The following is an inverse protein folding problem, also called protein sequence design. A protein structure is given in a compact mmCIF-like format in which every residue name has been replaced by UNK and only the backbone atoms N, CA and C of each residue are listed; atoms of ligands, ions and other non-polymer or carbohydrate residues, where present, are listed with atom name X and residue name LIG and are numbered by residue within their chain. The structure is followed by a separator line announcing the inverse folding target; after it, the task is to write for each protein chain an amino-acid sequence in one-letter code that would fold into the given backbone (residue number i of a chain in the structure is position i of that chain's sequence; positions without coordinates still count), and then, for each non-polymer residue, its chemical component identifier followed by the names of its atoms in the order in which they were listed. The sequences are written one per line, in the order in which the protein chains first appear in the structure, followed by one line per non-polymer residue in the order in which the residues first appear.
data_IF_711302322110
#
_entry.id   IF_711302322110
#
_cell.length_a   1.000
_cell.length_b   1.000
_cell.length_c   1.000
_cell.angle_alpha   90.00
_cell.angle_beta   90.00
_cell.angle_gamma   90.00
#
_symmetry.space_group_name_H-M   'P 1'
#
loop_
_entity.id
_entity.type
_entity.pdbx_description
1 polymer ?
#
# COMPACT_ATOMS: atom_id res chain seq x y z
N UNK A 1 -29.99 -2.01 -11.91
CA UNK A 1 -28.32 -2.39 -11.94
C UNK A 1 -27.71 -2.88 -10.80
N UNK A 2 -27.45 -4.32 -11.11
CA UNK A 2 -26.94 -5.19 -10.01
C UNK A 2 -25.43 -5.16 -9.88
N UNK A 3 -24.73 -4.05 -11.03
CA UNK A 3 -23.47 -4.61 -10.56
C UNK A 3 -22.56 -3.75 -9.30
N UNK A 4 -23.36 -3.21 -8.40
CA UNK A 4 -23.04 -2.55 -7.25
C UNK A 4 -23.40 -3.46 -6.40
N UNK A 5 -24.11 -4.48 -6.27
CA UNK A 5 -24.67 -5.39 -5.11
C UNK A 5 -23.23 -6.07 -4.38
N UNK A 6 -23.39 -6.16 -3.14
CA UNK A 6 -21.99 -7.22 -2.59
C UNK A 6 -21.66 -8.23 -2.68
N UNK A 7 -22.97 -8.92 -2.79
CA UNK A 7 -22.71 -10.15 -3.69
C UNK A 7 -22.53 -10.58 -5.11
N UNK A 8 -22.75 -9.47 -6.27
CA UNK A 8 -22.00 -9.48 -7.36
C UNK A 8 -20.63 -8.76 -7.47
N UNK A 9 -19.97 -8.26 -6.51
CA UNK A 9 -19.00 -7.60 -6.17
C UNK A 9 -18.05 -8.47 -6.00
N UNK A 10 -18.65 -9.72 -4.66
CA UNK A 10 -18.01 -10.56 -4.42
C UNK A 10 -17.34 -11.93 -4.90
N UNK A 11 -18.64 -11.77 -5.98
CA UNK A 11 -18.95 -13.11 -7.27
C UNK A 11 -17.30 -12.45 -8.12
N UNK A 12 -17.58 -11.21 -8.57
CA UNK A 12 -16.05 -10.35 -9.62
C UNK A 12 -14.91 -10.35 -8.93
N UNK A 13 -14.83 -10.93 -7.37
CA UNK A 13 -13.60 -10.83 -6.70
C UNK A 13 -13.46 -12.19 -6.76
N UNK A 14 -13.78 -13.12 -6.20
CA UNK A 14 -13.74 -14.58 -6.19
C UNK A 14 -13.65 -15.45 -7.87
N UNK A 15 -14.12 -14.48 -8.90
CA UNK A 15 -13.82 -15.17 -10.05
C UNK A 15 -12.15 -14.48 -10.35
N UNK A 16 -11.61 -13.47 -10.21
CA UNK A 16 -10.70 -12.77 -10.41
C UNK A 16 -9.49 -13.88 -9.62
N UNK A 17 -9.73 -14.19 -8.09
CA UNK A 17 -8.66 -15.08 -7.42
C UNK A 17 -8.76 -15.96 -8.23
N UNK A 18 -9.45 -16.89 -8.25
CA UNK A 18 -9.78 -17.97 -9.39
C UNK A 18 -8.86 -18.45 -10.28
N UNK A 19 -8.52 -17.11 -11.19
CA UNK A 19 -7.87 -16.84 -12.57
C UNK A 19 -6.81 -16.42 -11.93
N UNK A 20 -6.61 -15.98 -10.43
CA UNK A 20 -5.15 -15.27 -10.14
C UNK A 20 -4.02 -16.90 -9.53
N UNK A 21 -4.71 -17.92 -9.26
CA UNK A 21 -4.55 -18.64 -8.77
C UNK A 21 -3.08 -20.03 -9.75
N UNK A 22 -3.23 -19.60 -10.84
CA UNK A 22 -2.13 -20.24 -12.11
C UNK A 22 -0.89 -19.26 -12.05
N UNK A 23 -0.89 -18.16 -11.24
CA UNK A 23 0.28 -17.75 -11.19
C UNK A 23 0.95 -17.60 -10.09
N UNK A 24 0.40 -18.58 -8.93
CA UNK A 24 1.15 -19.01 -7.57
C UNK A 24 2.85 -19.48 -8.39
N UNK A 25 3.69 -18.93 -7.06
CA UNK A 25 5.03 -19.36 -7.20
C UNK A 25 6.18 -18.69 -8.80
N UNK A 26 5.01 -17.93 -9.67
CA UNK A 26 5.90 -16.90 -10.44
C UNK A 26 5.38 -15.51 -10.27
N UNK A 27 4.47 -14.92 -9.62
CA UNK A 27 4.15 -13.79 -9.29
C UNK A 27 3.67 -13.24 -8.06
N UNK A 28 3.14 -14.25 -7.15
CA UNK A 28 2.42 -14.47 -5.98
C UNK A 28 2.98 -15.83 -5.50
N UNK A 29 2.88 -15.63 -4.20
CA UNK A 29 2.89 -17.09 -2.85
C UNK A 29 1.83 -17.55 -2.50
N UNK A 30 1.85 -18.56 -2.20
CA UNK A 30 0.47 -19.05 -1.30
C UNK A 30 -0.56 -18.01 -0.40
N UNK A 31 0.72 -17.46 0.65
CA UNK A 31 0.80 -16.58 1.71
C UNK A 31 -0.28 -15.81 0.72
N UNK A 32 -0.32 -14.80 -0.14
CA UNK A 32 -0.71 -13.83 -0.97
C UNK A 32 -1.85 -13.40 -1.22
N UNK A 33 -2.19 -15.62 -1.78
CA UNK A 33 -3.28 -15.52 -2.26
C UNK A 33 -4.13 -15.59 -1.35
N UNK A 34 -3.94 -16.05 -0.68
CA UNK A 34 -4.39 -16.52 0.76
C UNK A 34 -5.24 -15.20 1.75
N UNK A 35 -4.35 -14.38 1.64
CA UNK A 35 -4.58 -13.21 2.42
C UNK A 35 -5.33 -12.38 1.61
N UNK A 36 -5.32 -12.36 0.36
CA UNK A 36 -6.08 -11.49 -1.31
C UNK A 36 -7.60 -11.80 -0.61
N UNK A 37 -7.89 -13.97 -0.74
CA UNK A 37 -8.99 -14.00 -0.22
C UNK A 37 -9.35 -13.67 0.94
N UNK A 38 -8.74 -13.22 2.36
CA UNK A 38 -9.08 -13.12 3.60
C UNK A 38 -10.32 -11.66 3.35
N UNK A 39 -8.50 -10.76 2.51
CA UNK A 39 -9.25 -9.36 2.59
C UNK A 39 -10.22 -9.13 1.61
N UNK A 40 -10.63 -9.80 0.49
CA UNK A 40 -11.93 -9.19 -0.33
C UNK A 40 -12.69 -9.38 0.55
N UNK A 41 -13.22 -10.83 1.05
CA UNK A 41 -14.26 -10.82 1.64
C UNK A 41 -14.24 -10.44 3.27
N UNK A 42 -13.34 -9.85 3.73
CA UNK A 42 -14.20 -9.01 5.36
C UNK A 42 -14.00 -7.47 4.80
N UNK A 43 -13.48 -7.04 3.63
CA UNK A 43 -13.36 -5.87 2.98
C UNK A 43 -15.47 -5.96 2.46
N UNK A 44 -15.84 -6.31 1.84
CA UNK A 44 -17.11 -6.47 1.41
C UNK A 44 -17.82 -7.09 3.08
N UNK A 45 -18.03 -7.41 3.36
CA UNK A 45 -18.61 -7.54 4.62
C UNK A 45 -18.61 -6.48 5.78
N UNK A 46 -17.64 -5.98 5.47
CA UNK A 46 -17.10 -4.62 6.61
C UNK A 46 -17.83 -3.43 5.84
N UNK A 47 -18.01 -2.99 4.97
CA UNK A 47 -18.76 -2.07 4.12
C UNK A 47 -20.05 -2.55 3.27
N UNK A 48 -20.58 -3.58 3.53
CA UNK A 48 -21.86 -4.23 2.74
C UNK A 48 -22.78 -2.97 2.65
N UNK A 49 -23.45 -2.08 3.61
CA UNK A 49 -24.19 -0.98 4.11
C UNK A 49 -23.87 -0.15 3.26
N UNK A 50 -22.39 0.11 2.72
CA UNK A 50 -21.96 1.43 2.16
C UNK A 50 -22.56 1.11 0.18
N UNK A 51 -21.59 0.02 0.21
CA UNK A 51 -22.23 -0.76 -1.25
C UNK A 51 -23.19 -0.72 -1.24
N UNK A 52 -24.41 -1.23 -0.83
CA UNK A 52 -25.90 -0.81 -1.21
C UNK A 52 -26.03 0.43 -0.73
N UNK A 53 -26.04 1.75 -0.22
CA UNK A 53 -26.17 2.80 -0.14
C UNK A 53 -25.99 3.48 -1.44
N UNK A 54 -24.85 2.74 -1.88
CA UNK A 54 -24.34 3.50 -3.35
C UNK A 54 -24.84 3.21 -4.19
N UNK A 55 -25.67 1.88 -4.20
CA UNK A 55 -26.88 1.52 -4.97
C UNK A 55 -27.90 2.70 -5.38
N UNK A 56 -28.62 2.91 -4.20
CA UNK A 56 -29.68 3.73 -3.51
C UNK A 56 -29.31 5.22 -4.29
N UNK A 57 -28.00 5.59 -4.10
CA UNK A 57 -27.49 7.10 -4.18
C UNK A 57 -26.73 7.08 -5.43
N UNK A 58 -27.25 6.29 -6.49
CA UNK A 58 -27.13 6.02 -8.05
C UNK A 58 -25.38 6.20 -8.30
N UNK A 59 -24.73 6.00 -7.49
CA UNK A 59 -23.26 5.71 -7.61
C UNK A 59 -22.69 4.96 -8.41
N UNK A 60 -23.67 3.68 -9.18
CA UNK A 60 -23.69 2.97 -9.95
C UNK A 60 -24.19 3.46 -11.27
N UNK A 61 -22.99 3.50 -12.35
CA UNK A 61 -22.99 4.29 -13.43
C UNK A 61 -22.54 3.27 -14.85
N UNK A 62 -22.87 3.55 -15.86
CA UNK A 62 -22.32 3.61 -16.90
C UNK A 62 -20.57 3.95 -17.28
N UNK A 63 -19.45 3.49 -16.77
CA UNK A 63 -18.38 3.72 -16.75
C UNK A 63 -17.29 3.50 -17.98
N UNK A 64 -16.20 3.77 -18.11
CA UNK A 64 -15.32 3.54 -18.79
C UNK A 64 -14.91 2.15 -18.85
N UNK A 65 -14.74 1.23 -17.85
CA UNK A 65 -14.70 -0.11 -17.73
C UNK A 65 -13.05 -0.04 -17.67
N UNK A 66 -12.28 0.83 -18.19
CA UNK A 66 -11.26 0.44 -18.28
C UNK A 66 -10.25 1.78 -18.23
N UNK A 67 -10.80 2.73 -17.63
CA UNK A 67 -10.00 4.01 -17.24
C UNK A 67 -8.56 3.86 -16.27
N UNK A 68 -7.71 3.93 -17.46
CA UNK A 68 -6.47 4.52 -17.17
C UNK A 68 -5.63 5.18 -17.78
N UNK A 69 -4.20 5.83 -17.42
CA UNK A 69 -3.46 6.66 -18.08
C UNK A 69 -3.13 6.81 -19.09
N UNK A 70 -3.02 5.68 -19.91
CA UNK A 70 -2.85 5.42 -21.53
C UNK A 70 -4.36 5.72 -21.87
N UNK A 71 -5.45 5.57 -21.45
CA UNK A 71 -6.53 5.56 -21.99
C UNK A 71 -7.01 7.33 -22.24
N UNK A 72 -5.95 8.22 -21.39
CA UNK A 72 -6.09 9.66 -21.07
C UNK A 72 -5.19 10.63 -22.10
N UNK A 73 -5.76 11.31 -23.34
CA UNK A 73 -4.71 12.09 -23.92
C UNK A 73 -5.36 13.46 -23.55
N UNK A 74 -3.75 14.51 -23.44
CA UNK A 74 -4.10 15.92 -23.75
C UNK A 74 -3.90 16.66 -24.95
N UNK A 75 -5.16 16.38 -25.60
CA UNK A 75 -5.26 17.53 -26.96
C UNK A 75 -4.84 18.77 -27.04
N UNK A 76 -4.86 19.48 -27.98
CA UNK A 76 -5.25 20.82 -27.73
C UNK A 76 -6.68 21.35 -27.54
N UNK A 77 -7.99 20.33 -27.73
CA UNK A 77 -9.13 20.86 -27.89
C UNK A 77 -9.48 20.14 -25.97
N UNK A 78 -8.82 19.69 -25.37
CA UNK A 78 -8.85 19.52 -23.92
C UNK A 78 -8.31 18.03 -23.83
N UNK A 79 -8.89 17.62 -22.69
CA UNK A 79 -8.64 16.43 -22.18
C UNK A 79 -9.50 15.12 -22.96
N UNK A 80 -9.19 13.98 -23.30
CA UNK A 80 -9.76 13.34 -23.90
C UNK A 80 -10.14 12.02 -23.18
N UNK A 81 -10.94 11.57 -23.24
CA UNK A 81 -10.94 10.01 -22.66
C UNK A 81 -11.62 8.85 -23.66
N UNK A 82 -10.79 7.89 -24.10
CA UNK A 82 -10.91 6.78 -25.31
C UNK A 82 -10.79 5.24 -24.63
N UNK A 83 -10.90 4.58 -25.77
CA UNK A 83 -10.57 3.06 -25.63
C UNK A 83 -11.72 2.55 -24.54
N UNK A 84 -12.77 3.10 -24.36
CA UNK A 84 -14.20 2.81 -23.60
C UNK A 84 -14.28 1.42 -23.80
N UNK A 85 -14.87 0.44 -23.07
CA UNK A 85 -15.11 -0.92 -23.35
C UNK A 85 -16.64 -1.35 -24.13
N UNK A 86 -16.81 -1.05 -25.22
CA UNK A 86 -18.07 -1.08 -26.05
C UNK A 86 -18.93 -2.17 -26.19
N UNK A 87 -18.12 -3.48 -25.71
CA UNK A 87 -18.60 -5.08 -26.10
C UNK A 87 -19.19 -5.32 -24.96
N UNK A 88 -18.61 -5.29 -23.65
CA UNK A 88 -19.34 -5.52 -22.72
C UNK A 88 -20.02 -5.00 -21.57
N UNK A 89 -21.17 -4.51 -21.53
CA UNK A 89 -21.82 -3.97 -20.32
C UNK A 89 -21.71 -4.10 -19.51
N UNK A 90 -21.24 -5.43 -18.88
CA UNK A 90 -20.97 -5.94 -17.31
C UNK A 90 -19.33 -5.07 -16.90
N UNK A 91 -19.09 -5.20 -17.52
CA UNK A 91 -17.27 -4.32 -17.19
C UNK A 91 -17.35 -3.19 -17.42
N UNK A 92 -18.40 -2.45 -18.06
CA UNK A 92 -18.55 -0.55 -17.92
C UNK A 92 -19.87 0.06 -16.27
N UNK A 93 -20.59 -0.65 -16.41
CA UNK A 93 -21.35 -0.84 -15.34
C UNK A 93 -21.07 -1.29 -14.25
N UNK A 94 -21.00 -0.10 -13.19
CA UNK A 94 -19.96 -0.47 -12.18
C UNK A 94 -19.93 0.81 -11.09
N UNK A 95 -19.40 0.90 -9.68
CA UNK A 95 -19.52 2.19 -8.77
C UNK A 95 -18.37 2.77 -9.70
N UNK A 96 -18.49 3.89 -9.38
CA UNK A 96 -18.05 5.19 -9.83
C UNK A 96 -16.42 5.07 -9.05
N UNK A 97 -16.39 4.23 -7.47
CA UNK A 97 -14.99 4.13 -6.84
C UNK A 97 -14.18 3.41 -8.00
N UNK A 98 -14.80 2.29 -8.69
CA UNK A 98 -13.88 1.45 -9.30
C UNK A 98 -13.42 1.93 -10.41
N UNK A 99 -13.52 3.33 -10.79
CA UNK A 99 -12.73 4.19 -12.71
C UNK A 99 -11.81 4.68 -11.61
N UNK A 100 -12.60 5.66 -10.50
CA UNK A 100 -11.41 6.07 -10.02
C UNK A 100 -10.24 5.48 -9.21
N UNK A 101 -10.60 4.52 -8.76
CA UNK A 101 -9.45 3.24 -8.31
C UNK A 101 -8.04 3.21 -9.18
N UNK A 102 -8.89 2.56 -10.65
CA UNK A 102 -8.04 2.32 -11.43
C UNK A 102 -7.39 3.09 -12.23
N UNK A 103 -7.81 4.69 -12.26
CA UNK A 103 -6.84 5.76 -12.99
C UNK A 103 -5.78 5.44 -11.61
N UNK A 104 -5.88 5.80 -10.42
CA UNK A 104 -5.59 6.02 -9.04
C UNK A 104 -4.36 4.83 -9.19
N UNK A 105 -4.94 3.78 -9.24
CA UNK A 105 -3.51 2.38 -9.33
C UNK A 105 -2.62 3.02 -10.50
N UNK A 106 -2.87 3.21 -11.42
CA UNK A 106 -2.91 3.17 -12.55
C UNK A 106 -1.02 4.23 -12.35
N UNK A 107 -1.70 5.71 -11.80
CA UNK A 107 -0.77 6.85 -11.30
C UNK A 107 0.13 6.81 -10.22
N UNK A 108 0.14 5.84 -9.40
CA UNK A 108 1.02 5.50 -8.51
C UNK A 108 2.03 4.69 -8.83
N UNK A 109 0.83 2.93 -9.15
CA UNK A 109 2.11 2.45 -10.18
C UNK A 109 3.77 3.08 -11.16
N UNK A 110 3.23 4.64 -11.63
CA UNK A 110 3.95 5.35 -12.61
C UNK A 110 4.66 6.19 -11.43
N UNK A 111 4.25 6.01 -10.15
CA UNK A 111 5.33 7.45 -9.26
C UNK A 111 4.82 8.43 -9.03
N UNK A 112 3.34 8.88 -9.59
CA UNK A 112 2.47 9.95 -9.89
C UNK A 112 1.70 10.10 -8.25
N UNK A 113 2.16 9.75 -7.38
CA UNK A 113 1.49 9.57 -5.43
C UNK A 113 0.66 10.63 -5.33
N UNK A 114 0.85 11.77 -5.66
CA UNK A 114 1.24 13.79 -5.79
C UNK A 114 -0.46 13.34 -6.62
N UNK A 115 0.18 13.46 -7.69
CA UNK A 115 -1.30 13.65 -8.86
C UNK A 115 -2.57 12.80 -8.64
N UNK A 116 -2.24 11.51 -8.31
CA UNK A 116 -3.35 10.64 -7.54
C UNK A 116 -4.20 11.14 -6.28
N UNK A 117 -3.59 11.56 -5.50
CA UNK A 117 -4.31 12.62 -4.60
C UNK A 117 -5.16 13.55 -5.11
N UNK A 118 -4.37 14.81 -5.40
CA UNK A 118 -4.83 15.84 -6.22
C UNK A 118 -6.28 15.60 -7.02
N UNK A 119 -6.10 14.54 -7.89
CA UNK A 119 -7.19 14.01 -8.32
C UNK A 119 -8.39 13.19 -8.13
N UNK A 120 -8.24 12.80 -6.58
CA UNK A 120 -9.27 12.41 -5.91
C UNK A 120 -9.91 13.52 -5.05
N UNK A 121 -8.97 13.90 -4.56
CA UNK A 121 -9.13 15.63 -3.71
C UNK A 121 -9.66 16.55 -4.51
N UNK A 122 -9.85 16.72 -6.00
CA UNK A 122 -10.40 17.11 -6.93
C UNK A 122 -11.98 16.52 -6.76
N UNK A 123 -11.50 15.53 -7.18
CA UNK A 123 -12.95 14.49 -7.75
C UNK A 123 -14.13 14.44 -6.51
N UNK A 124 -13.90 14.45 -5.46
CA UNK A 124 -14.59 14.58 -3.99
C UNK A 124 -15.09 15.82 -3.95
N UNK A 125 -14.26 16.76 -4.33
CA UNK A 125 -15.35 17.85 -3.94
C UNK A 125 -16.25 18.10 -4.98
N UNK A 126 -16.04 17.92 -5.92
CA UNK A 126 -17.08 18.02 -6.86
C UNK A 126 -18.32 17.29 -7.49
N UNK A 127 -17.59 16.16 -6.66
CA UNK A 127 -18.92 14.63 -6.82
C UNK A 127 -19.56 14.81 -5.36
N UNK A 128 -18.90 15.36 -4.47
CA UNK A 128 -19.54 15.63 -2.80
C UNK A 128 -19.66 13.82 -2.21
N UNK A 129 -19.00 13.25 -2.87
CA UNK A 129 -18.82 11.39 -2.12
C UNK A 129 -17.68 11.59 -1.78
N UNK A 130 -17.01 12.15 -0.36
CA UNK A 130 -16.24 11.62 0.57
C UNK A 130 -16.08 10.18 1.11
N UNK A 131 -17.14 9.63 0.94
CA UNK A 131 -17.01 7.75 1.21
C UNK A 131 -16.34 7.03 0.21
N UNK A 132 -16.39 7.71 -1.05
CA UNK A 132 -15.04 6.69 -2.25
C UNK A 132 -14.51 6.35 -1.91
N UNK A 133 -13.46 7.41 -1.03
CA UNK A 133 -12.15 7.07 -0.61
C UNK A 133 -12.11 5.78 0.63
N UNK A 134 -13.22 5.32 1.09
CA UNK A 134 -13.25 4.18 2.04
C UNK A 134 -12.69 2.61 1.09
N UNK A 135 -13.53 2.98 -0.36
CA UNK A 135 -13.97 1.97 -1.15
C UNK A 135 -12.44 1.63 -2.32
N UNK A 136 -11.59 2.22 -2.27
CA UNK A 136 -10.38 2.83 -3.03
C UNK A 136 -9.49 1.45 -2.65
N UNK A 137 -9.12 1.09 -1.08
CA UNK A 137 -8.34 -0.06 -1.20
C UNK A 137 -8.78 -1.03 -1.52
N UNK A 138 -9.53 -1.88 -1.58
CA UNK A 138 -10.58 -2.92 -2.52
C UNK A 138 -10.52 -2.53 -3.80
N UNK A 139 -10.95 -1.47 -4.53
CA UNK A 139 -10.99 -1.62 -5.62
C UNK A 139 -9.59 -0.95 -6.81
N UNK A 140 -8.92 -0.53 -6.24
CA UNK A 140 -7.00 -0.45 -6.44
C UNK A 140 -6.74 -2.16 -6.17
N UNK A 141 -7.00 -2.46 -5.48
CA UNK A 141 -6.45 -4.12 -5.19
C UNK A 141 -7.13 -4.89 -6.41
N UNK A 142 -8.37 -5.06 -6.75
CA UNK A 142 -8.94 -5.32 -7.74
C UNK A 142 -8.44 -5.61 -8.77
N UNK A 143 -8.27 -4.15 -9.13
CA UNK A 143 -7.98 -3.56 -10.66
C UNK A 143 -6.41 -4.35 -10.69
N UNK A 144 -5.34 -3.81 -9.79
CA UNK A 144 -4.55 -4.09 -9.89
C UNK A 144 -3.67 -6.23 -10.20
N UNK A 145 -4.85 -6.65 -9.31
CA UNK A 145 -4.66 -7.87 -9.94
C UNK A 145 -5.38 -8.67 -11.49
N UNK A 146 -7.02 -7.28 -12.21
CA UNK A 146 -7.17 -7.91 -13.06
C UNK A 146 -5.77 -7.48 -14.61
N UNK A 147 -4.92 -6.34 -14.02
CA UNK A 147 -3.75 -6.01 -14.82
C UNK A 147 -2.79 -6.77 -14.80
N UNK A 148 -2.57 -7.13 -13.29
CA UNK A 148 -1.46 -8.63 -13.00
C UNK A 148 -1.82 -9.55 -14.11
N UNK A 149 -2.60 -9.99 -14.25
CA UNK A 149 -3.25 -11.03 -14.95
C UNK A 149 -3.15 -10.97 -16.19
N UNK A 150 -4.18 -9.93 -16.84
CA UNK A 150 -3.99 -9.78 -18.01
C UNK A 150 -2.78 -9.36 -18.58
N UNK A 151 -1.67 -8.62 -18.28
CA UNK A 151 -0.32 -8.55 -18.49
C UNK A 151 0.90 -9.72 -18.71
N UNK A 152 0.40 -10.91 -17.29
CA UNK A 152 0.85 -12.25 -17.31
C UNK A 152 0.78 -13.13 -18.12
N UNK A 153 -0.87 -13.11 -18.81
CA UNK A 153 -0.90 -14.07 -20.33
C UNK A 153 -0.53 -12.96 -21.25
N UNK A 154 -0.93 -12.15 -21.42
CA UNK A 154 0.30 -11.53 -22.44
C UNK A 154 2.03 -12.28 -22.73
N UNK A 155 2.65 -12.16 -21.70
CA UNK A 155 4.05 -12.73 -21.85
C UNK A 155 3.98 -14.27 -21.66
N UNK A 156 4.85 -14.86 -22.53
CA UNK A 156 5.18 -16.31 -22.51
C UNK A 156 6.40 -16.47 -21.24
N UNK A 157 7.16 -15.35 -21.06
CA UNK A 157 7.87 -15.23 -20.02
C UNK A 157 7.59 -14.81 -18.92
N UNK A 158 8.64 -14.16 -17.82
CA UNK A 158 8.03 -13.32 -16.54
C UNK A 158 8.26 -12.45 -17.21
N UNK A 159 7.31 -11.35 -17.01
CA UNK A 159 7.11 -9.77 -16.93
C UNK A 159 6.69 -9.02 -15.95
N UNK A 160 8.49 -8.48 -15.58
CA UNK A 160 8.21 -7.03 -14.90
C UNK A 160 6.96 -6.65 -14.27
N UNK A 161 6.26 -5.96 -15.32
CA UNK A 161 5.16 -5.54 -15.32
C UNK A 161 4.34 -5.96 -14.58
N UNK A 162 4.04 -7.48 -15.10
CA UNK A 162 2.80 -7.96 -14.01
C UNK A 162 2.77 -8.39 -12.75
N UNK A 163 4.18 -8.41 -12.43
CA UNK A 163 5.07 -8.67 -10.87
C UNK A 163 5.00 -7.42 -10.03
N UNK A 164 4.92 -6.00 -10.92
CA UNK A 164 4.77 -4.66 -9.92
C UNK A 164 3.28 -5.05 -9.84
N UNK A 165 1.96 -4.98 -10.36
CA UNK A 165 0.69 -4.93 -10.18
C UNK A 165 0.27 -5.71 -9.09
N UNK A 166 1.20 -7.43 -9.00
CA UNK A 166 0.88 -8.18 -7.79
C UNK A 166 1.19 -7.91 -6.24
N UNK A 167 2.97 -7.16 -6.92
CA UNK A 167 3.18 -6.53 -5.29
C UNK A 167 2.67 -5.12 -4.66
N UNK A 168 1.70 -4.38 -5.83
CA UNK A 168 0.83 -3.18 -5.27
C UNK A 168 -0.61 -4.01 -4.48
N UNK A 169 -0.90 -4.98 -5.37
CA UNK A 169 -2.29 -5.31 -4.69
C UNK A 169 -1.80 -6.07 -3.53
N UNK A 170 -0.56 -6.42 -3.21
CA UNK A 170 0.03 -7.18 -1.69
C UNK A 170 0.43 -6.06 -1.09
N UNK A 171 0.82 -5.03 -1.20
CA UNK A 171 0.51 -3.72 -0.49
C UNK A 171 -0.39 -3.25 0.21
N UNK A 172 -1.72 -3.25 -0.35
CA UNK A 172 -2.65 -2.86 -0.31
C UNK A 172 -3.32 -3.57 0.92
N UNK A 173 -2.89 -5.19 0.57
CA UNK A 173 -3.66 -5.78 2.05
C UNK A 173 -3.03 -5.76 3.30
N UNK A 174 -1.59 -5.31 3.59
CA UNK A 174 -0.75 -5.00 4.04
C UNK A 174 -1.26 -3.90 4.82
N UNK A 175 -1.77 -2.76 3.92
CA UNK A 175 -2.18 -1.14 4.51
C UNK A 175 -3.69 -0.98 4.90
N UNK A 176 -4.03 -2.32 4.83
CA UNK A 176 -5.81 -2.66 5.42
C UNK A 176 -5.98 -2.84 6.66
N UNK A 177 -4.70 -3.51 7.03
CA UNK A 177 -4.42 -3.90 8.54
C UNK A 177 -4.27 -2.61 9.73
N UNK A 178 -4.36 -2.91 10.80
CA UNK A 178 -4.21 -1.51 11.73
C UNK A 178 -2.63 -1.19 11.68
N UNK A 179 -2.43 -0.11 11.74
CA UNK A 179 -1.27 0.76 11.42
C UNK A 179 -0.63 0.17 12.67
N UNK A 180 0.94 -0.69 12.49
CA UNK A 180 1.54 -1.50 13.52
C UNK A 180 3.23 -0.88 13.37
N UNK A 181 3.74 -0.75 14.62
CA UNK A 181 5.13 -0.45 14.96
C UNK A 181 5.89 -1.83 14.72
N UNK A 182 6.40 -1.89 13.86
CA UNK A 182 7.83 -3.08 13.90
C UNK A 182 8.69 -3.07 14.86
N UNK A 183 9.53 -3.48 15.57
CA UNK A 183 10.80 -3.24 15.41
C UNK A 183 12.14 -4.04 15.17
N UNK A 184 12.70 -4.25 14.63
CA UNK A 184 13.62 -5.02 14.30
C UNK A 184 15.31 -5.15 15.14
N UNK A 185 15.27 -5.86 16.10
CA UNK A 185 16.15 -5.62 17.35
C UNK A 185 17.44 -6.61 16.77
N UNK A 186 18.83 -6.46 17.86
CA UNK A 186 19.54 -7.44 17.66
C UNK A 186 21.14 -7.16 17.65
N UNK A 187 22.14 -7.84 18.00
CA UNK A 187 23.44 -7.59 17.75
C UNK A 187 24.16 -7.10 16.10
N UNK A 188 24.82 -6.49 15.99
CA UNK A 188 25.50 -5.78 14.71
C UNK A 188 25.55 -7.22 13.82
N UNK A 189 25.60 -6.88 12.94
CA UNK A 189 25.62 -8.24 11.93
C UNK A 189 24.79 -9.43 12.00
N UNK A 190 23.61 -9.36 13.01
CA UNK A 190 22.80 -10.38 13.13
C UNK A 190 21.64 -10.40 11.94
N UNK A 191 21.90 -9.80 10.61
CA UNK A 191 21.05 -9.61 9.54
C UNK A 191 19.76 -9.00 9.76
N UNK A 192 19.73 -7.92 11.11
CA UNK A 192 18.50 -6.99 11.08
C UNK A 192 18.48 -6.77 9.79
N UNK A 193 19.13 -5.96 9.49
CA UNK A 193 19.10 -4.68 7.73
C UNK A 193 18.88 -5.67 6.62
N UNK A 194 18.87 -6.58 6.91
CA UNK A 194 18.29 -7.78 5.59
C UNK A 194 16.75 -8.17 5.69
N UNK A 195 16.78 -8.34 7.49
CA UNK A 195 15.25 -8.94 7.76
C UNK A 195 13.97 -7.13 7.29
N UNK A 196 14.75 -6.37 7.99
CA UNK A 196 14.27 -5.13 7.94
C UNK A 196 13.40 -4.73 6.44
N UNK A 197 14.75 -4.26 4.94
CA UNK A 197 14.73 -4.57 4.48
C UNK A 197 13.44 -5.58 3.48
N UNK A 198 13.99 -6.88 3.69
CA UNK A 198 12.98 -8.01 3.18
C UNK A 198 11.21 -7.73 3.38
N UNK A 199 11.37 -7.21 4.48
CA UNK A 199 9.77 -6.77 5.32
C UNK A 199 9.10 -5.52 4.40
N UNK A 200 10.40 -5.07 4.43
CA UNK A 200 9.55 -3.37 3.79
C UNK A 200 9.46 -3.40 2.42
N UNK A 201 10.29 -4.03 1.70
CA UNK A 201 9.98 -4.70 0.52
C UNK A 201 8.85 -5.73 0.11
N UNK A 202 8.20 -6.60 0.94
CA UNK A 202 6.88 -7.01 1.06
C UNK A 202 5.90 -6.57 1.10
N UNK A 203 6.12 -5.82 2.81
CA UNK A 203 4.69 -5.01 3.20
C UNK A 203 4.40 -3.38 2.53
N UNK A 204 5.72 -2.79 2.01
CA UNK A 204 5.51 -1.22 1.56
C UNK A 204 6.21 -0.81 2.81
N UNK A 205 5.88 -0.86 3.93
CA UNK A 205 6.20 -0.13 5.13
C UNK A 205 7.83 0.42 5.35
N UNK A 206 7.67 1.87 5.30
CA UNK A 206 8.92 2.43 5.18
C UNK A 206 9.92 2.48 6.78
N UNK A 207 11.29 2.04 6.35
CA UNK A 207 11.93 1.53 7.22
C UNK A 207 12.70 2.67 7.83
N UNK A 208 13.06 2.76 9.25
CA UNK A 208 13.50 4.37 9.60
C UNK A 208 14.77 3.02 10.67
N UNK A 209 16.01 3.57 9.97
CA UNK A 209 17.20 2.97 11.00
C UNK A 209 17.93 3.61 11.68
N UNK A 210 18.51 3.31 12.42
CA UNK A 210 19.29 3.91 13.66
C UNK A 210 20.26 4.44 12.84
N UNK A 211 21.12 3.52 12.06
CA UNK A 211 22.43 3.48 11.46
C UNK A 211 22.33 4.99 10.38
N UNK A 212 21.14 5.09 9.69
CA UNK A 212 20.84 6.14 8.66
C UNK A 212 20.83 7.33 9.32
N UNK A 213 19.90 7.36 10.56
CA UNK A 213 19.39 8.17 11.28
C UNK A 213 20.44 9.38 11.92
N UNK A 214 21.65 8.19 12.34
CA UNK A 214 22.41 8.58 13.02
C UNK A 214 23.32 9.53 12.00
N UNK A 215 23.81 8.97 11.23
CA UNK A 215 24.79 9.88 9.85
C UNK A 215 23.94 10.69 9.41
N UNK A 216 22.60 11.07 9.36
CA UNK A 216 21.82 12.22 9.27
C UNK A 216 21.60 13.39 9.92
N UNK A 217 21.90 12.93 11.29
CA UNK A 217 21.91 13.76 12.43
C UNK A 217 23.75 14.13 12.61
N UNK A 218 24.29 13.36 12.04
CA UNK A 218 26.30 13.68 12.35
C UNK A 218 26.51 14.38 11.03
N UNK A 219 25.27 15.13 10.28
CA UNK A 219 25.60 15.71 8.46
C UNK A 219 26.37 14.80 7.36
N UNK A 220 26.58 13.70 8.11
CA UNK A 220 27.21 12.79 7.28
C UNK A 220 26.85 12.07 6.00
N UNK A 221 27.26 12.76 5.16
CA UNK A 221 26.55 12.44 3.60
C UNK A 221 27.60 11.15 2.86
N UNK A 222 27.56 9.78 2.91
CA UNK A 222 28.61 9.02 2.26
C UNK A 222 28.75 7.57 3.03
N UNK A 223 29.56 7.02 2.31
CA UNK A 223 30.07 5.70 2.95
C UNK A 223 31.47 5.98 3.42
N UNK A 224 32.07 6.33 4.76
CA UNK A 224 33.18 6.76 5.16
C UNK A 224 33.89 5.88 6.51
N UNK A 225 34.79 5.52 6.96
CA UNK A 225 34.94 4.93 8.15
C UNK A 225 34.22 4.65 9.40
N UNK A 226 34.41 3.54 9.72
CA UNK A 226 34.32 2.54 11.07
C UNK A 226 34.55 3.67 12.11
N UNK A 227 34.18 4.65 12.40
CA UNK A 227 34.35 4.88 13.82
C UNK A 227 33.70 4.08 15.17
N UNK A 228 34.61 4.11 15.80
CA UNK A 228 34.80 3.09 17.13
C UNK A 228 33.67 3.34 18.00
N UNK A 229 32.66 2.06 18.21
CA UNK A 229 31.56 2.20 19.14
C UNK A 229 31.91 2.75 20.48
N UNK A 230 31.64 4.03 20.98
CA UNK A 230 30.93 4.46 22.30
C UNK A 230 31.72 5.86 21.76
N UNK A 231 32.32 6.55 21.03
CA UNK A 231 32.72 7.47 20.53
C UNK A 231 32.01 8.64 19.42
N UNK A 232 32.62 9.54 19.14
CA UNK A 232 31.53 10.28 18.26
C UNK A 232 30.26 10.09 17.86
N UNK A 233 29.86 9.45 16.58
CA UNK A 233 28.22 9.16 16.80
C UNK A 233 27.79 8.27 17.35
N UNK A 234 28.60 7.35 18.13
CA UNK A 234 27.89 6.50 18.59
C UNK A 234 28.45 6.77 20.09
N UNK A 235 28.45 8.09 20.40
CA UNK A 235 28.63 8.31 22.10
C UNK A 235 27.08 8.39 22.87
N UNK A 236 26.45 8.82 23.96
CA UNK A 236 25.51 8.55 24.79
C UNK A 236 24.63 9.39 24.58
N UNK A 237 24.81 10.49 24.35
CA UNK A 237 23.80 11.83 24.13
C UNK A 237 23.59 11.42 22.21
N UNK A 238 24.53 10.97 21.44
CA UNK A 238 24.13 10.99 20.01
C UNK A 238 23.21 9.98 19.93
N UNK A 239 23.29 8.43 20.61
CA UNK A 239 22.37 7.55 20.53
C UNK A 239 20.84 7.91 21.18
N UNK A 240 21.06 8.74 22.27
CA UNK A 240 19.79 9.28 22.89
C UNK A 240 18.72 9.77 21.65
N UNK A 241 19.59 11.01 21.17
CA UNK A 241 18.81 11.95 20.15
C UNK A 241 18.55 11.10 18.76
N UNK A 242 19.60 10.07 18.47
CA UNK A 242 18.96 8.89 17.75
C UNK A 242 17.71 8.45 17.80
N UNK A 243 17.53 7.91 18.91
CA UNK A 243 16.19 7.14 19.35
C UNK A 243 15.13 7.93 19.39
N UNK A 244 15.29 8.70 19.50
CA UNK A 244 14.26 10.33 19.76
C UNK A 244 13.63 10.53 18.34
N UNK A 245 14.88 10.64 17.31
CA UNK A 245 14.80 11.09 16.21
C UNK A 245 13.63 10.34 15.39
N UNK A 246 14.01 8.92 15.66
CA UNK A 246 13.75 7.82 15.00
C UNK A 246 12.54 7.29 15.52
N UNK A 247 11.89 7.89 17.02
CA UNK A 247 10.27 7.82 17.55
C UNK A 247 9.51 8.78 16.71
N UNK A 248 10.10 10.00 16.28
CA UNK A 248 9.30 11.18 15.66
C UNK A 248 8.73 10.63 14.37
N UNK A 249 9.80 10.48 13.81
CA UNK A 249 9.72 9.68 12.59
C UNK A 249 8.70 8.57 12.33
N UNK A 250 8.03 7.54 12.97
CA UNK A 250 7.81 6.26 13.61
C UNK A 250 6.22 7.36 13.89
N UNK A 251 6.50 8.39 14.62
CA UNK A 251 4.87 8.98 15.05
C UNK A 251 4.36 9.72 13.94
N UNK A 252 5.25 10.07 13.08
CA UNK A 252 4.42 10.70 11.65
C UNK A 252 4.00 9.47 11.05
N UNK A 253 4.69 8.24 10.44
CA UNK A 253 3.89 7.35 9.52
C UNK A 253 2.85 7.14 11.07
N UNK A 254 2.91 6.68 11.87
CA UNK A 254 1.81 6.16 12.41
C UNK A 254 0.23 6.82 12.48
N UNK A 255 0.84 8.25 12.66
CA UNK A 255 -0.26 9.35 12.50
C UNK A 255 -1.19 9.77 10.94
N UNK A 256 -0.60 9.50 10.38
CA UNK A 256 -0.96 8.98 9.01
C UNK A 256 -1.67 7.66 8.37
N UNK A 257 -1.84 6.73 9.15
CA UNK A 257 -2.46 5.57 9.55
C UNK A 257 -1.79 4.06 8.80
N UNK A 258 -0.12 4.84 8.76
CA UNK A 258 0.79 3.95 7.80
C UNK A 258 1.34 3.15 8.90
N UNK A 259 1.78 1.99 9.03
CA UNK A 259 2.75 1.27 9.41
C UNK A 259 4.14 1.51 9.40
N UNK A 260 5.45 1.04 10.12
CA UNK A 260 6.61 1.55 10.03
C UNK A 260 7.27 0.64 10.91
N UNK A 261 8.59 0.28 9.87
CA UNK A 261 9.57 -0.82 10.62
C UNK A 261 10.45 -0.23 11.26
N UNK A 262 11.56 -0.51 12.38
CA UNK A 262 12.28 0.54 13.26
C UNK A 262 13.62 -0.63 13.17
N UNK A 263 14.84 0.07 12.50
CA UNK A 263 15.73 -0.97 12.84
C UNK A 263 17.33 -0.47 13.23
N UNK A 264 17.20 -1.39 14.43
CA UNK A 264 18.27 -0.95 15.27
C UNK A 264 18.54 -1.86 16.27
N UNK A 265 19.64 -1.92 16.80
CA UNK A 265 20.29 -2.66 18.12
C UNK A 265 19.19 -3.09 18.92
N UNK A 266 18.37 -1.89 19.85
CA UNK A 266 17.76 -2.18 20.63
C UNK A 266 18.60 -2.69 22.02
N UNK A 267 19.40 -2.33 22.38
CA UNK A 267 20.20 -3.18 24.07
C UNK A 267 19.90 -2.75 24.93
N UNK A 268 19.76 -1.21 25.39
CA UNK A 268 19.05 -0.81 26.57
C UNK A 268 17.70 -1.14 26.20
N UNK A 269 16.81 -1.43 28.06
CA UNK A 269 15.93 -1.11 28.05
C UNK A 269 14.69 0.26 27.44
N UNK A 270 15.38 1.09 27.83
CA UNK A 270 15.00 2.45 28.06
C UNK A 270 14.62 2.64 26.55
N UNK A 271 15.37 2.23 25.39
CA UNK A 271 15.25 2.23 24.00
C UNK A 271 13.77 1.63 23.10
N UNK A 272 13.28 0.19 23.91
CA UNK A 272 12.51 -0.32 23.73
C UNK A 272 11.27 0.20 24.64
N UNK A 273 11.30 0.77 25.93
CA UNK A 273 10.09 1.70 26.54
C UNK A 273 9.99 2.47 25.60
N UNK A 274 10.77 3.15 25.11
CA UNK A 274 10.26 4.52 24.41
C UNK A 274 9.45 4.01 23.28
N UNK A 275 9.76 3.13 22.49
CA UNK A 275 8.94 2.72 20.71
C UNK A 275 7.69 2.38 21.73
N UNK A 276 7.37 1.45 23.10
CA UNK A 276 6.42 0.55 23.04
C UNK A 276 5.43 1.99 24.13
N UNK A 277 5.95 2.76 24.54
CA UNK A 277 4.74 4.37 24.75
C UNK A 277 4.71 4.87 23.65
N UNK A 278 5.53 4.96 22.55
CA UNK A 278 4.78 5.43 21.60
C UNK A 278 3.41 4.87 20.99
N UNK A 279 3.94 3.14 20.66
CA UNK A 279 2.72 2.44 20.45
C UNK A 279 1.35 2.50 21.43
N UNK A 280 1.29 2.39 22.66
CA UNK A 280 1.03 2.68 23.44
C UNK A 280 0.07 4.29 23.14
N UNK A 281 0.50 5.40 23.22
CA UNK A 281 -0.07 6.94 23.52
C UNK A 281 -0.84 6.67 21.49
N UNK A 282 -0.48 5.71 20.35
CA UNK A 282 -1.27 5.69 19.21
C UNK A 282 -1.82 4.62 19.28
N UNK A 283 -2.43 3.52 20.23
CA UNK A 283 -3.48 2.55 20.13
C UNK A 283 -3.15 1.97 19.37
N UNK A 284 -1.34 1.68 18.94
CA UNK A 284 -1.35 0.87 17.86
C UNK A 284 -0.42 -0.33 17.94
N UNK A 285 -0.63 -1.85 17.80
CA UNK A 285 -0.17 -3.36 17.90
C UNK A 285 1.86 -2.85 17.61
N UNK A 286 2.33 -3.27 19.28
CA UNK A 286 3.75 -3.01 18.54
C UNK A 286 4.32 -4.58 18.00
N UNK A 287 5.24 -4.77 17.47
CA UNK A 287 5.43 -6.80 17.17
C UNK A 287 7.28 -6.20 17.36
N UNK A 288 7.83 -7.41 18.54
CA UNK A 288 9.65 -7.19 18.46
C UNK A 288 9.62 -8.68 17.49
N UNK A 289 10.90 -8.21 17.20
CA UNK A 289 11.80 -9.57 16.34
C UNK A 289 12.96 -8.96 16.29
N UNK A 290 13.69 -10.32 16.76
CA UNK A 290 14.91 -10.20 18.22
C UNK A 290 15.78 -11.46 17.06
#
# INVERSE_FOLDING_TARGET
NTGGEPEVIQKVWDDNLADVRGFIGRYLDVETHDMLQSFGRAFILKHEELLRRRIRERRIRDGHGDLHCEHICFAPEGIQIFDCIEFSPKLRYGDVASEVAFLMMDMELRGADFLARQFLERYVELTKDPELSMLLPYFKCHRALVRGKVTALRSRVFSQQAAQYFDYARRLIWGAWKPTLVLIGGLSGSGKSTLSRALSERTGWPVVSSDATRKDLAGISGRQDRVAYGEGIYSASMSEMTYQNMAEQAEAFLARGQSVILDATFLRGAQRERMSELAGKKGVPILLIW
#
